data_IF_256704180597
#
_entry.id   IF_256704180597
#
_cell.length_a   1.000
_cell.length_b   1.000
_cell.length_c   1.000
_cell.angle_alpha   90.00
_cell.angle_beta   90.00
_cell.angle_gamma   90.00
#
_symmetry.space_group_name_H-M   'P 1'
#
loop_
_entity.id
_entity.type
_entity.pdbx_description
1 polymer ?
#
# COMPACT_ATOMS: atom_id res chain seq x y z
N UNK A 1 -9.06 67.45 -30.08
CA UNK A 1 -10.32 67.04 -29.32
C UNK A 1 -10.40 65.25 -28.46
N UNK A 2 -10.26 65.54 -27.36
CA UNK A 2 -10.26 64.19 -26.72
C UNK A 2 -9.90 64.36 -25.50
N UNK A 3 -10.39 63.79 -24.59
CA UNK A 3 -10.39 64.33 -22.65
C UNK A 3 -9.39 63.16 -22.32
N UNK A 4 -8.42 63.83 -21.54
CA UNK A 4 -8.07 62.82 -20.67
C UNK A 4 -8.54 62.51 -19.21
N UNK A 5 -9.07 61.41 -18.69
CA UNK A 5 -9.82 61.49 -17.65
C UNK A 5 -8.43 60.91 -16.45
N UNK A 6 -8.77 61.59 -15.69
CA UNK A 6 -7.65 61.72 -14.43
C UNK A 6 -7.95 60.24 -13.59
N UNK A 7 -7.10 59.99 -13.33
CA UNK A 7 -7.10 58.48 -12.34
C UNK A 7 -7.04 59.02 -11.17
N UNK A 8 -7.70 59.33 -10.42
CA UNK A 8 -7.90 59.64 -8.71
C UNK A 8 -6.67 58.55 -7.40
N UNK A 9 -5.71 59.15 -7.13
CA UNK A 9 -5.30 58.33 -5.78
C UNK A 9 -5.86 58.84 -4.57
N UNK A 10 -6.90 57.86 -4.23
CA UNK A 10 -7.35 57.70 -2.46
C UNK A 10 -6.05 57.59 -1.83
N UNK A 11 -6.26 58.52 -0.55
CA UNK A 11 -5.07 58.58 0.58
C UNK A 11 -5.45 57.47 1.49
N UNK A 12 -5.14 56.49 1.92
CA UNK A 12 -5.10 55.16 2.57
C UNK A 12 -5.09 56.09 4.02
N UNK A 13 -5.86 56.21 5.12
CA UNK A 13 -6.13 56.55 6.34
C UNK A 13 -5.31 55.71 7.42
N UNK A 14 -4.17 55.58 7.91
CA UNK A 14 -3.63 54.34 8.92
C UNK A 14 -4.70 55.25 10.35
N UNK A 15 -5.47 54.75 10.45
CA UNK A 15 -6.13 54.41 12.05
C UNK A 15 -4.87 53.49 12.94
N UNK A 16 -4.19 54.31 13.89
CA UNK A 16 -4.10 53.03 14.88
C UNK A 16 -4.67 53.16 15.96
N UNK A 17 -4.95 51.89 16.20
CA UNK A 17 -5.74 51.24 17.65
C UNK A 17 -4.76 51.38 18.40
N UNK A 18 -4.82 51.90 19.49
CA UNK A 18 -4.44 51.97 20.67
C UNK A 18 -5.01 50.67 21.73
N UNK A 19 -4.35 49.43 21.86
CA UNK A 19 -6.06 48.50 22.71
C UNK A 19 -4.97 48.03 23.64
N UNK A 20 -5.42 48.42 24.37
CA UNK A 20 -5.95 48.53 26.01
C UNK A 20 -5.68 46.74 26.11
N UNK A 21 -4.61 46.20 26.98
CA UNK A 21 -4.25 45.01 27.81
C UNK A 21 -5.23 44.74 28.66
N UNK A 22 -5.97 44.61 28.68
CA UNK A 22 -6.94 44.04 30.42
C UNK A 22 -6.49 42.75 30.27
N UNK A 23 -5.96 42.49 31.34
CA UNK A 23 -4.71 41.26 31.64
C UNK A 23 -6.14 40.72 32.29
N UNK A 24 -6.91 39.84 32.05
CA UNK A 24 -8.01 39.20 32.86
C UNK A 24 -7.15 38.13 33.47
N UNK A 25 -6.94 37.37 34.76
CA UNK A 25 -6.75 36.38 35.43
C UNK A 25 -7.74 35.49 34.95
N UNK A 26 -7.94 34.56 34.15
CA UNK A 26 -8.95 33.82 33.59
C UNK A 26 -8.48 32.24 34.19
N UNK A 27 -9.22 31.85 35.21
CA UNK A 27 -8.61 30.44 35.82
C UNK A 27 -8.81 29.19 34.51
N UNK A 28 -7.80 29.33 33.43
CA UNK A 28 -7.66 27.91 32.57
C UNK A 28 -7.56 27.00 33.46
N UNK A 29 -8.98 26.36 33.04
CA UNK A 29 -8.86 24.61 33.63
C UNK A 29 -7.76 24.22 32.06
N UNK A 30 -6.93 23.75 32.99
CA UNK A 30 -6.09 22.32 32.03
C UNK A 30 -6.89 21.63 31.42
N UNK A 31 -7.21 22.04 30.09
CA UNK A 31 -7.39 20.90 29.40
C UNK A 31 -7.04 19.51 29.17
N UNK A 32 -7.36 18.63 29.39
CA UNK A 32 -6.19 17.18 29.58
C UNK A 32 -5.65 16.82 28.27
N UNK A 33 -5.28 16.34 28.25
CA UNK A 33 -4.21 15.99 26.77
C UNK A 33 -5.47 15.60 25.50
N UNK A 34 -5.14 16.02 24.39
CA UNK A 34 -6.44 15.94 23.42
C UNK A 34 -6.41 14.36 23.28
N UNK A 35 -7.28 13.42 23.04
CA UNK A 35 -7.71 12.15 22.90
C UNK A 35 -7.28 11.90 20.97
N UNK A 36 -6.24 11.05 21.33
CA UNK A 36 -5.39 10.61 20.36
C UNK A 36 -6.07 8.85 19.39
N UNK A 37 -6.48 9.21 18.16
CA UNK A 37 -7.06 8.16 17.35
C UNK A 37 -5.78 7.14 16.83
N UNK A 38 -6.27 5.89 17.16
CA UNK A 38 -5.75 4.75 16.38
C UNK A 38 -6.94 4.39 15.43
N UNK A 39 -6.79 4.32 14.27
CA UNK A 39 -7.87 3.31 13.35
C UNK A 39 -7.68 2.33 12.88
N UNK A 40 -8.44 1.19 13.23
CA UNK A 40 -8.07 0.01 12.78
C UNK A 40 -8.90 -0.31 11.92
N UNK A 41 -8.38 -0.90 10.75
CA UNK A 41 -8.30 -1.01 9.46
C UNK A 41 -8.41 -2.33 8.86
N UNK A 42 -8.91 -3.05 8.16
CA UNK A 42 -8.40 -4.09 7.31
C UNK A 42 -6.75 -4.81 7.64
N UNK A 43 -6.69 -5.56 8.94
CA UNK A 43 -5.52 -6.04 8.95
C UNK A 43 -4.14 -5.14 10.04
N UNK A 44 -4.86 -4.16 10.08
CA UNK A 44 -3.47 -2.85 10.51
C UNK A 44 -4.19 -2.33 11.32
N UNK A 45 -3.60 -1.39 12.36
CA UNK A 45 -3.48 -0.52 13.35
C UNK A 45 -2.92 1.29 12.74
N UNK A 46 -3.64 2.07 12.88
CA UNK A 46 -3.19 3.16 11.95
C UNK A 46 -2.94 4.44 12.80
N UNK A 47 -1.81 4.60 13.73
CA UNK A 47 -0.57 4.76 13.35
C UNK A 47 -0.53 3.43 13.84
N UNK A 48 0.62 2.20 12.99
CA UNK A 48 1.20 1.16 13.91
C UNK A 48 2.29 1.72 15.21
N UNK A 49 2.41 3.15 15.33
CA UNK A 49 3.54 3.42 16.17
C UNK A 49 2.86 5.24 16.72
N UNK A 50 2.19 5.17 17.81
CA UNK A 50 1.53 6.63 18.64
C UNK A 50 2.74 6.96 19.99
N UNK A 51 3.02 7.99 19.61
CA UNK A 51 3.26 8.77 20.76
C UNK A 51 2.46 9.90 21.26
N UNK A 52 2.18 9.56 23.10
CA UNK A 52 1.85 10.42 23.25
C UNK A 52 1.95 10.70 24.93
N UNK A 53 1.62 11.75 25.30
CA UNK A 53 1.85 12.45 27.01
C UNK A 53 1.47 11.33 27.87
N UNK A 54 1.85 11.51 28.83
CA UNK A 54 1.42 10.50 30.63
C UNK A 54 0.03 10.92 30.73
N UNK A 55 -1.03 10.35 30.82
CA UNK A 55 -2.45 10.61 30.96
C UNK A 55 -3.34 10.90 30.22
N UNK A 56 -2.77 10.49 28.74
CA UNK A 56 -3.09 10.32 27.64
C UNK A 56 -4.32 9.25 27.05
N UNK A 57 -5.38 9.06 26.67
CA UNK A 57 -6.43 8.87 26.49
C UNK A 57 -6.40 8.67 24.91
N UNK A 58 -6.13 7.07 24.19
CA UNK A 58 -5.97 6.78 23.00
C UNK A 58 -7.33 5.73 22.43
N UNK A 59 -7.85 6.37 21.69
CA UNK A 59 -9.38 5.64 21.15
C UNK A 59 -9.07 4.86 19.80
N UNK A 60 -9.55 3.70 20.19
CA UNK A 60 -9.05 2.44 18.86
C UNK A 60 -10.57 3.13 17.94
N UNK A 61 -10.66 3.57 16.98
CA UNK A 61 -11.84 3.53 15.95
C UNK A 61 -11.83 2.53 15.02
N UNK A 62 -12.41 1.67 15.06
CA UNK A 62 -13.07 0.58 13.87
C UNK A 62 -13.48 1.37 12.87
N UNK A 63 -12.78 1.24 11.54
CA UNK A 63 -13.13 1.65 10.05
C UNK A 63 -13.57 0.65 9.02
N UNK A 64 -12.41 -0.53 9.37
CA UNK A 64 -12.67 -1.63 8.11
C UNK A 64 -13.43 -2.63 7.90
N UNK A 65 -13.97 -3.41 7.20
CA UNK A 65 -14.64 -4.34 7.10
C UNK A 65 -14.46 -5.93 8.15
N UNK A 66 -13.77 -6.35 8.49
CA UNK A 66 -13.61 -7.23 8.86
C UNK A 66 -13.67 -6.76 10.44
N UNK A 67 -13.86 -7.54 11.15
CA UNK A 67 -13.94 -7.96 13.09
C UNK A 67 -12.59 -8.19 13.50
N UNK A 68 -12.30 -7.19 14.54
CA UNK A 68 -11.23 -6.53 15.24
C UNK A 68 -11.23 -6.71 16.75
N UNK A 69 -9.93 -6.87 17.36
CA UNK A 69 -9.60 -7.20 19.20
C UNK A 69 -8.80 -6.17 18.75
N UNK A 70 -8.66 -5.61 20.22
CA UNK A 70 -7.76 -5.08 20.63
C UNK A 70 -6.98 -5.17 21.74
N UNK A 71 -5.71 -5.81 22.28
CA UNK A 71 -5.57 -6.59 23.45
C UNK A 71 -3.96 -6.10 23.56
N UNK A 72 -3.53 -5.94 24.68
CA UNK A 72 -2.39 -5.50 25.51
C UNK A 72 -1.34 -6.82 25.10
N UNK A 73 -0.65 -6.77 24.91
CA UNK A 73 0.90 -7.56 24.37
C UNK A 73 1.07 -8.84 25.65
N UNK A 74 0.77 -7.93 26.93
CA UNK A 74 1.09 -8.30 28.27
C UNK A 74 -0.55 -9.11 29.00
N UNK A 75 -1.36 -8.82 28.33
CA UNK A 75 -2.63 -8.96 28.95
C UNK A 75 -3.46 -8.12 29.72
N UNK A 76 -2.69 -7.26 30.25
CA UNK A 76 -3.01 -6.14 31.00
C UNK A 76 -4.54 -5.62 30.78
N UNK A 77 -4.93 -5.14 29.49
CA UNK A 77 -6.25 -4.12 29.22
C UNK A 77 -6.66 -5.14 27.87
N UNK A 78 -7.44 -4.91 27.09
CA UNK A 78 -8.13 -5.32 26.15
C UNK A 78 -9.43 -4.55 25.81
N UNK A 79 -9.87 -4.32 24.56
CA UNK A 79 -11.32 -4.26 24.20
C UNK A 79 -12.32 -5.32 24.80
N UNK A 80 -13.15 -4.88 25.18
CA UNK A 80 -14.48 -5.78 26.15
C UNK A 80 -15.47 -5.26 25.09
N UNK A 81 -16.06 -5.86 24.41
CA UNK A 81 -17.54 -5.52 23.55
C UNK A 81 -18.85 -5.80 25.16
N UNK A 82 -19.29 -5.12 25.08
CA UNK A 82 -20.87 -5.56 25.93
C UNK A 82 -21.07 -6.88 25.39
N UNK A 83 -21.70 -7.93 25.95
CA UNK A 83 -22.43 -9.11 26.13
C UNK A 83 -22.33 -10.11 25.17
N UNK A 84 -21.12 -10.46 24.24
CA UNK A 84 -21.06 -11.75 22.98
C UNK A 84 -20.41 -12.20 23.38
N UNK A 85 -19.14 -12.22 23.36
CA UNK A 85 -18.00 -13.24 23.30
C UNK A 85 -16.60 -12.54 24.46
N UNK A 86 -16.07 -13.96 24.89
CA UNK A 86 -15.16 -14.02 25.39
C UNK A 86 -14.01 -12.96 25.63
N UNK A 87 -13.60 -12.66 24.00
CA UNK A 87 -12.81 -12.05 23.99
C UNK A 87 -13.55 -10.65 22.92
N UNK A 88 -13.44 -9.61 23.51
CA UNK A 88 -14.15 -7.97 22.47
C UNK A 88 -14.08 -8.36 21.52
N UNK A 89 -14.89 -7.72 20.86
CA UNK A 89 -15.00 -7.69 19.49
C UNK A 89 -15.09 -6.10 19.20
N UNK A 90 -14.59 -5.40 18.49
CA UNK A 90 -14.69 -4.60 17.59
C UNK A 90 -15.25 -4.21 16.05
N UNK A 91 -16.28 -4.41 15.89
CA UNK A 91 -17.28 -3.89 14.22
C UNK A 91 -17.18 -2.57 13.56
N UNK A 92 -17.14 -2.36 12.49
CA UNK A 92 -17.47 -0.98 11.87
C UNK A 92 -17.84 0.24 12.93
N UNK A 93 -17.26 1.05 12.98
CA UNK A 93 -17.82 2.00 14.20
C UNK A 93 -17.72 2.05 15.40
N UNK A 94 -17.21 1.16 15.92
CA UNK A 94 -16.94 0.88 17.03
C UNK A 94 -15.69 1.02 17.57
N UNK A 95 -16.30 1.75 19.13
CA UNK A 95 -14.63 2.68 19.79
C UNK A 95 -14.33 1.55 20.74
N UNK A 96 -12.80 1.58 21.25
CA UNK A 96 -12.31 1.38 22.35
C UNK A 96 -11.09 2.08 23.00
N UNK A 97 -11.55 2.92 24.28
CA UNK A 97 -10.62 3.50 24.72
C UNK A 97 -10.13 3.13 26.10
N UNK A 98 -8.50 3.57 26.20
CA UNK A 98 -7.92 3.27 27.48
C UNK A 98 -6.55 4.59 27.14
N UNK A 99 -6.66 5.27 28.78
CA UNK A 99 -5.85 6.23 29.55
C UNK A 99 -4.74 5.68 30.14
N UNK A 100 -3.48 5.79 29.31
CA UNK A 100 -2.14 5.71 30.07
C UNK A 100 -1.56 6.41 30.95
N UNK A 101 -1.60 6.13 32.55
CA UNK A 101 -1.14 7.30 33.26
C UNK A 101 -0.02 6.84 33.38
N UNK A 102 0.84 6.00 33.37
CA UNK A 102 2.15 5.68 33.31
C UNK A 102 3.41 5.87 32.17
N UNK A 103 4.30 6.21 32.24
CA UNK A 103 5.33 6.44 30.95
C UNK A 103 5.34 5.11 30.86
N UNK A 104 5.65 4.34 29.54
CA UNK A 104 5.99 3.00 29.09
C UNK A 104 5.86 2.87 27.60
N UNK A 105 6.39 1.84 27.02
CA UNK A 105 6.41 1.28 25.86
C UNK A 105 4.71 0.05 26.23
N UNK A 106 4.06 0.60 25.01
CA UNK A 106 2.71 -0.37 25.37
C UNK A 106 2.32 -0.88 23.96
N UNK A 107 2.89 -2.42 23.76
CA UNK A 107 2.89 -3.31 22.80
C UNK A 107 1.22 -3.63 22.71
N UNK A 108 0.90 -3.67 21.26
CA UNK A 108 -0.96 -4.58 21.53
C UNK A 108 -0.63 -5.11 19.90
N UNK A 109 -1.84 -6.07 19.80
CA UNK A 109 -2.42 -7.15 18.49
C UNK A 109 -3.70 -7.30 18.61
N UNK A 110 -4.17 -7.51 17.56
CA UNK A 110 -5.38 -8.42 17.24
C UNK A 110 -5.08 -9.69 17.05
N UNK A 111 -5.90 -10.29 17.77
CA UNK A 111 -5.88 -11.95 18.11
C UNK A 111 -6.35 -12.73 16.75
N UNK A 112 -7.31 -11.95 16.18
CA UNK A 112 -7.56 -12.20 14.41
C UNK A 112 -6.97 -12.18 13.82
N UNK A 113 -6.10 -11.24 13.56
CA UNK A 113 -5.19 -11.07 12.20
C UNK A 113 -3.75 -10.90 12.56
N UNK A 114 -3.12 -11.77 14.04
CA UNK A 114 -1.93 -11.25 14.81
C UNK A 114 -1.54 -12.58 15.97
N UNK A 115 -0.51 -12.08 16.00
CA UNK A 115 0.17 -12.38 17.19
C UNK A 115 0.69 -11.34 18.39
N UNK A 116 1.27 -11.34 19.42
CA UNK A 116 1.33 -10.22 20.05
C UNK A 116 3.27 -9.57 19.49
N UNK A 117 3.63 -10.38 18.82
CA UNK A 117 4.83 -9.80 17.80
C UNK A 117 4.58 -9.75 16.45
N UNK A 118 3.87 -10.39 16.08
CA UNK A 118 3.49 -10.81 14.54
C UNK A 118 1.86 -10.56 13.82
N UNK A 119 1.69 -9.71 12.71
CA UNK A 119 1.17 -9.67 12.08
C UNK A 119 0.36 -8.40 12.53
N UNK A 120 -1.10 -7.83 12.77
CA UNK A 120 -2.04 -6.95 12.79
C UNK A 120 -1.35 -6.49 14.57
N UNK A 121 -0.09 -6.00 14.47
CA UNK A 121 0.24 -5.09 16.16
C UNK A 121 0.83 -3.99 15.82
N UNK A 122 -0.01 -3.15 17.25
CA UNK A 122 0.83 -1.63 17.13
C UNK A 122 1.65 -1.23 18.16
N UNK A 123 1.80 0.16 18.63
CA UNK A 123 2.86 0.02 20.05
C UNK A 123 2.10 1.79 20.08
N UNK A 124 2.04 1.98 21.73
CA UNK A 124 1.72 3.15 22.18
C UNK A 124 3.10 3.45 22.76
N UNK A 125 3.76 4.58 23.13
CA UNK A 125 4.96 5.04 23.68
C UNK A 125 4.41 6.58 24.36
N UNK A 126 4.47 5.95 25.41
CA UNK A 126 3.78 7.26 26.14
C UNK A 126 4.94 7.94 27.51
N UNK A 127 4.72 9.31 27.73
CA UNK A 127 5.59 10.11 27.98
C UNK A 127 6.97 10.04 26.97
N UNK A 128 8.20 10.23 27.86
CA UNK A 128 9.56 10.51 26.98
C UNK A 128 10.38 9.55 27.68
N UNK A 129 10.27 8.60 26.75
CA UNK A 129 10.60 7.15 26.79
C UNK A 129 11.44 6.66 25.52
N UNK A 130 12.87 6.81 25.50
CA UNK A 130 13.19 6.32 24.45
C UNK A 130 13.04 4.72 24.08
N UNK A 131 12.62 4.77 23.00
CA UNK A 131 11.88 3.37 22.36
C UNK A 131 12.79 3.36 20.68
N UNK A 132 13.83 2.69 20.33
CA UNK A 132 13.87 2.15 19.28
C UNK A 132 13.25 0.89 18.94
N UNK A 133 12.38 1.12 18.01
CA UNK A 133 11.63 -0.20 17.37
C UNK A 133 12.85 -1.30 16.99
N UNK A 134 12.43 -2.48 17.25
CA UNK A 134 13.63 -3.76 17.03
C UNK A 134 13.74 -3.58 15.26
N UNK A 135 14.42 -3.83 14.69
CA UNK A 135 14.64 -3.83 13.61
C UNK A 135 13.62 -4.56 12.55
N UNK A 136 12.99 -4.22 12.05
CA UNK A 136 12.34 -5.22 11.09
C UNK A 136 12.74 -6.54 10.92
N UNK A 137 12.80 -7.57 11.43
CA UNK A 137 13.98 -8.28 11.17
C UNK A 137 13.69 -8.55 9.75
N UNK A 138 14.85 -8.18 9.06
CA UNK A 138 15.26 -8.19 7.98
C UNK A 138 15.22 -9.73 7.67
N UNK A 139 14.40 -10.49 7.12
CA UNK A 139 14.75 -11.66 6.39
C UNK A 139 16.20 -12.10 6.24
N UNK A 140 17.01 -12.36 7.03
CA UNK A 140 18.38 -12.84 6.45
C UNK A 140 18.89 -14.09 5.56
N UNK A 141 17.48 -14.85 5.84
CA UNK A 141 17.40 -16.08 5.33
C UNK A 141 17.35 -16.07 3.72
N UNK A 142 16.77 -14.96 3.15
CA UNK A 142 16.38 -14.45 2.21
C UNK A 142 18.17 -14.94 1.22
N UNK A 143 17.31 -16.21 0.06
CA UNK A 143 18.45 -16.81 -0.63
C UNK A 143 18.73 -15.90 -1.80
N UNK A 144 19.99 -15.61 -2.00
CA UNK A 144 19.93 -14.80 -3.18
C UNK A 144 20.47 -15.71 -4.20
N UNK A 145 20.27 -16.27 -4.71
CA UNK A 145 20.41 -17.31 -5.89
C UNK A 145 19.90 -16.91 -7.24
N UNK A 146 20.98 -16.97 -8.44
CA UNK A 146 20.47 -16.72 -9.31
C UNK A 146 19.90 -18.16 -10.59
N UNK A 147 18.28 -18.14 -10.73
CA UNK A 147 17.88 -19.09 -11.60
C UNK A 147 17.64 -19.04 -13.20
N UNK A 148 18.68 -19.04 -13.47
CA UNK A 148 18.61 -18.53 -15.03
C UNK A 148 17.38 -19.60 -16.09
N UNK A 149 17.05 -18.70 -16.75
CA UNK A 149 15.75 -19.64 -17.85
C UNK A 149 16.06 -19.08 -19.11
N UNK A 150 15.71 -20.16 -20.21
CA UNK A 150 16.39 -20.14 -21.39
C UNK A 150 15.93 -21.40 -22.13
N UNK A 151 16.37 -21.14 -23.33
CA UNK A 151 16.57 -22.57 -24.23
C UNK A 151 17.78 -23.43 -24.10
N UNK A 152 17.78 -24.50 -23.46
CA UNK A 152 18.99 -25.13 -23.51
C UNK A 152 19.74 -25.17 -22.32
N UNK A 153 19.36 -24.08 -21.12
CA UNK A 153 19.23 -24.01 -19.85
C UNK A 153 18.62 -25.32 -18.96
N UNK A 154 18.73 -24.89 -17.72
CA UNK A 154 18.43 -26.31 -16.45
C UNK A 154 16.88 -26.20 -16.32
N UNK A 155 16.60 -24.50 -16.51
CA UNK A 155 15.23 -24.01 -16.61
C UNK A 155 14.59 -23.76 -18.04
N UNK A 156 14.40 -24.33 -18.83
CA UNK A 156 13.11 -23.90 -20.16
C UNK A 156 12.06 -23.36 -19.90
N UNK A 157 11.53 -23.17 -19.19
CA UNK A 157 10.50 -22.36 -18.68
C UNK A 157 10.65 -21.94 -17.51
N UNK A 158 9.50 -20.43 -17.22
CA UNK A 158 9.70 -19.64 -16.19
C UNK A 158 8.74 -20.22 -14.49
N UNK A 159 7.99 -21.32 -14.66
CA UNK A 159 7.31 -21.57 -13.88
C UNK A 159 8.52 -22.87 -13.39
N UNK A 160 8.82 -23.63 -14.20
CA UNK A 160 10.05 -24.54 -13.46
C UNK A 160 10.84 -24.04 -12.77
N UNK A 161 11.21 -22.49 -12.50
CA UNK A 161 12.36 -22.08 -12.31
C UNK A 161 11.80 -21.57 -10.58
N UNK A 162 10.39 -20.97 -11.16
CA UNK A 162 9.79 -20.69 -10.01
C UNK A 162 9.42 -21.86 -8.91
N UNK A 163 8.95 -22.97 -9.26
CA UNK A 163 8.84 -23.96 -8.77
C UNK A 163 10.29 -24.54 -7.88
N UNK A 164 11.00 -24.23 -8.39
CA UNK A 164 12.39 -24.74 -7.65
C UNK A 164 13.04 -23.60 -6.76
N UNK A 165 12.51 -22.21 -7.00
CA UNK A 165 13.12 -20.76 -6.35
C UNK A 165 12.60 -20.98 -4.67
N UNK A 166 13.86 -20.68 -4.01
CA UNK A 166 13.86 -20.12 -2.71
C UNK A 166 13.14 -18.39 -2.22
N UNK A 167 12.76 -18.12 -1.62
CA UNK A 167 12.65 -16.81 -0.79
C UNK A 167 13.97 -15.87 -1.04
N UNK A 168 13.74 -15.11 -1.38
CA UNK A 168 14.50 -13.98 -2.04
C UNK A 168 15.66 -14.40 -3.39
N UNK A 169 15.06 -15.20 -4.07
CA UNK A 169 15.68 -15.73 -5.47
C UNK A 169 15.63 -14.99 -6.59
N UNK A 170 16.26 -14.60 -7.39
CA UNK A 170 16.02 -13.93 -9.11
C UNK A 170 16.16 -14.84 -10.00
N UNK A 171 14.67 -14.73 -10.78
CA UNK A 171 14.46 -15.76 -11.99
C UNK A 171 15.12 -14.46 -13.40
N UNK A 172 16.37 -15.22 -13.64
CA UNK A 172 16.63 -14.36 -14.77
C UNK A 172 16.52 -14.92 -15.86
N UNK A 173 15.63 -14.38 -17.10
CA UNK A 173 14.78 -14.76 -17.65
C UNK A 173 15.97 -14.46 -19.32
N UNK A 174 16.60 -15.39 -20.15
CA UNK A 174 16.74 -14.84 -21.21
C UNK A 174 16.12 -14.40 -22.39
N UNK A 175 16.17 -13.78 -22.97
CA UNK A 175 15.06 -13.30 -24.74
C UNK A 175 14.22 -14.56 -25.24
N UNK A 176 13.34 -14.36 -25.79
CA UNK A 176 12.92 -15.72 -25.83
C UNK A 176 11.05 -15.22 -25.94
N UNK A 177 10.16 -15.98 -26.35
CA UNK A 177 8.79 -16.29 -26.43
C UNK A 177 8.63 -17.29 -25.40
N UNK A 178 7.56 -17.32 -23.91
CA UNK A 178 7.19 -18.09 -23.43
C UNK A 178 5.86 -18.71 -23.18
N UNK A 179 5.67 -19.32 -23.71
CA UNK A 179 4.15 -19.25 -24.03
C UNK A 179 3.54 -19.96 -22.89
N UNK A 180 3.40 -19.32 -21.54
CA UNK A 180 3.06 -19.75 -20.42
C UNK A 180 2.00 -19.24 -19.49
N UNK A 181 1.96 -19.33 -18.32
CA UNK A 181 1.35 -18.55 -17.40
C UNK A 181 1.92 -18.92 -16.05
N UNK A 182 2.42 -18.31 -14.99
CA UNK A 182 3.29 -18.44 -14.62
C UNK A 182 2.63 -18.30 -12.86
N UNK A 183 2.62 -19.10 -12.13
CA UNK A 183 1.79 -19.12 -10.52
C UNK A 183 2.96 -18.74 -9.95
N UNK A 184 2.99 -17.10 -8.76
CA UNK A 184 4.43 -17.66 -7.66
C UNK A 184 3.48 -17.55 -6.19
N UNK A 185 3.90 -18.42 -5.45
CA UNK A 185 3.93 -18.73 -3.88
C UNK A 185 4.68 -18.80 -3.08
N UNK A 186 6.00 -18.18 -3.89
CA UNK A 186 6.97 -18.16 -3.23
C UNK A 186 7.27 -16.71 -2.67
N UNK A 187 7.70 -16.34 -1.52
CA UNK A 187 8.03 -14.72 -1.27
C UNK A 187 9.33 -14.23 -1.71
N UNK A 188 9.15 -12.99 -2.38
CA UNK A 188 10.20 -12.02 -2.25
C UNK A 188 11.09 -12.27 -3.56
N UNK A 189 10.39 -13.07 -4.61
CA UNK A 189 11.45 -13.16 -6.03
C UNK A 189 11.51 -12.39 -6.68
N UNK A 190 11.91 -12.02 -7.34
CA UNK A 190 12.35 -11.10 -8.30
C UNK A 190 12.32 -11.87 -9.40
N UNK A 191 11.69 -11.53 -10.51
CA UNK A 191 10.97 -12.15 -11.72
C UNK A 191 11.45 -10.77 -12.95
N UNK A 192 12.69 -11.62 -13.47
CA UNK A 192 13.42 -10.07 -14.53
C UNK A 192 13.84 -10.81 -15.73
N UNK A 193 13.46 -10.06 -16.83
CA UNK A 193 13.84 -10.20 -17.77
C UNK A 193 14.66 -9.63 -18.66
N UNK A 194 15.94 -10.22 -19.47
CA UNK A 194 17.75 -9.32 -19.56
C UNK A 194 16.90 -8.63 -20.50
N UNK A 195 16.03 -8.56 -21.18
CA UNK A 195 15.74 -7.61 -22.19
C UNK A 195 14.41 -7.39 -22.15
N UNK A 196 14.07 -6.05 -21.75
CA UNK A 196 12.15 -5.69 -21.73
C UNK A 196 11.71 -6.15 -23.27
N UNK A 197 12.05 -6.02 -24.00
CA UNK A 197 11.52 -6.54 -25.68
C UNK A 197 11.97 -7.54 -26.33
N UNK A 198 12.69 -8.41 -25.28
CA UNK A 198 13.29 -9.66 -26.35
C UNK A 198 12.71 -11.04 -25.31
N UNK A 199 12.33 -10.30 -23.77
CA UNK A 199 11.78 -11.59 -22.88
C UNK A 199 10.09 -10.87 -22.76
N UNK A 200 9.38 -12.10 -23.57
CA UNK A 200 8.02 -11.84 -23.99
C UNK A 200 6.98 -13.29 -23.15
N UNK A 201 6.31 -13.31 -22.55
CA UNK A 201 5.33 -14.19 -21.78
C UNK A 201 4.13 -13.46 -22.87
N UNK A 202 3.10 -14.45 -23.75
CA UNK A 202 2.58 -14.69 -24.39
C UNK A 202 1.05 -15.85 -23.64
N UNK A 203 0.40 -14.94 -23.94
CA UNK A 203 -1.17 -16.39 -23.53
C UNK A 203 -1.85 -16.98 -24.71
N UNK A 204 -1.16 -16.23 -25.95
CA UNK A 204 -2.03 -16.67 -27.03
C UNK A 204 -3.90 -16.65 -26.93
N UNK A 205 -4.03 -15.85 -26.27
CA UNK A 205 -5.52 -15.67 -26.10
C UNK A 205 -6.01 -17.15 -25.78
N UNK A 206 -5.40 -18.01 -25.09
CA UNK A 206 -5.63 -18.78 -24.28
C UNK A 206 -5.55 -19.60 -22.80
N UNK A 207 -4.61 -18.55 -22.25
CA UNK A 207 -4.11 -18.46 -20.71
C UNK A 207 -4.97 -17.22 -20.34
N UNK A 208 -5.88 -17.42 -19.13
CA UNK A 208 -5.88 -16.72 -18.64
C UNK A 208 -5.14 -15.12 -17.76
N UNK A 209 -3.93 -15.47 -17.01
CA UNK A 209 -3.11 -14.78 -16.50
C UNK A 209 -2.09 -15.48 -17.16
N UNK A 210 -1.34 -13.82 -17.15
CA UNK A 210 0.71 -14.20 -17.55
C UNK A 210 1.33 -14.66 -16.26
N UNK A 211 1.48 -13.69 -15.16
CA UNK A 211 1.69 -13.94 -14.51
C UNK A 211 0.44 -13.32 -13.07
N UNK A 212 0.97 -14.38 -12.13
CA UNK A 212 -0.24 -14.54 -11.33
C UNK A 212 0.50 -14.81 -9.99
N UNK A 213 0.38 -13.48 -8.62
CA UNK A 213 1.01 -13.83 -7.63
C UNK A 213 -0.22 -13.42 -6.37
N UNK A 214 -0.67 -14.55 -5.34
CA UNK A 214 -1.23 -15.00 -4.77
C UNK A 214 -0.92 -14.91 -2.91
N UNK A 215 -1.43 -14.11 -1.74
CA UNK A 215 -0.86 -13.65 -0.64
C UNK A 215 0.32 -14.17 -0.81
N UNK A 216 0.96 -13.56 -1.05
CA UNK A 216 2.81 -13.79 -1.32
C UNK A 216 3.18 -12.52 -1.28
N UNK A 217 4.05 -12.23 -0.49
CA UNK A 217 4.86 -10.54 -0.20
C UNK A 217 6.38 -10.31 -0.79
N UNK A 218 6.70 -9.07 -1.36
CA UNK A 218 7.60 -9.09 -1.59
C UNK A 218 7.87 -9.22 -3.10
N UNK A 219 7.03 -9.71 -4.13
CA UNK A 219 7.35 -9.94 -5.49
C UNK A 219 7.78 -8.86 -6.28
N UNK A 220 8.96 -8.91 -7.02
CA UNK A 220 8.81 -7.86 -7.96
C UNK A 220 8.87 -8.69 -9.35
N UNK A 221 8.26 -7.91 -10.45
CA UNK A 221 8.38 -8.08 -11.88
C UNK A 221 8.77 -7.23 -12.82
N UNK A 222 9.86 -7.45 -13.38
CA UNK A 222 10.57 -6.27 -14.03
C UNK A 222 11.59 -6.83 -15.54
N UNK A 223 11.05 -5.80 -15.70
CA UNK A 223 12.04 -5.70 -17.41
C UNK A 223 11.65 -6.50 -17.92
N UNK A 224 10.71 -7.14 -19.14
CA UNK A 224 9.99 -8.22 -19.46
C UNK A 224 8.41 -7.51 -20.32
N UNK A 225 7.73 -8.36 -21.37
CA UNK A 225 6.90 -8.12 -21.82
C UNK A 225 5.74 -9.10 -21.81
N UNK A 226 4.63 -8.79 -21.69
CA UNK A 226 3.20 -10.00 -21.27
C UNK A 226 1.67 -9.25 -22.32
N UNK A 227 1.62 -10.59 -23.03
CA UNK A 227 0.79 -10.15 -24.08
C UNK A 227 -0.44 -10.89 -24.35
N UNK A 228 -1.32 -11.00 -24.98
CA UNK A 228 -2.64 -11.98 -25.40
C UNK A 228 -3.16 -12.67 -24.47
N UNK A 229 -2.95 -12.60 -23.23
CA UNK A 229 -4.04 -13.26 -21.73
C UNK A 229 -5.39 -12.51 -21.95
N UNK A 230 -6.22 -13.62 -22.00
CA UNK A 230 -8.11 -13.38 -22.02
C UNK A 230 -8.52 -12.50 -20.21
N UNK A 231 -7.28 -12.74 -19.68
CA UNK A 231 -7.93 -11.55 -18.42
C UNK A 231 -6.36 -10.85 -18.44
N UNK A 232 -5.36 -10.71 -17.29
CA UNK A 232 -5.18 -9.73 -17.04
C UNK A 232 -3.39 -10.03 -17.11
N UNK A 233 -2.48 -9.76 -17.56
CA UNK A 233 -1.03 -9.74 -17.80
C UNK A 233 -0.31 -10.17 -16.44
N UNK A 234 -0.63 -9.19 -15.70
CA UNK A 234 0.36 -9.32 -14.39
C UNK A 234 -0.32 -8.64 -12.96
N UNK A 235 -0.70 -9.83 -12.28
CA UNK A 235 -1.61 -9.75 -11.00
C UNK A 235 -1.42 -10.11 -9.54
N UNK A 236 -1.52 -9.44 -8.78
CA UNK A 236 -1.39 -9.58 -7.55
C UNK A 236 -2.60 -9.53 -7.09
N UNK A 237 -3.46 -10.14 -5.70
CA UNK A 237 -3.87 -10.24 -4.99
C UNK A 237 -3.22 -10.58 -3.43
N UNK A 238 -3.83 -10.07 -2.16
CA UNK A 238 -3.58 -9.87 -0.89
C UNK A 238 -1.85 -10.16 -0.59
N UNK A 239 -1.13 -9.48 -1.23
CA UNK A 239 0.17 -9.14 -1.16
C UNK A 239 0.75 -8.00 -0.62
N UNK A 240 1.81 -7.83 -0.12
CA UNK A 240 2.35 -6.64 0.41
C UNK A 240 3.66 -6.56 0.13
N UNK A 241 4.11 -5.67 -0.05
CA UNK A 241 5.35 -5.18 -0.96
C UNK A 241 5.98 -5.78 -2.51
N UNK A 242 4.78 -5.53 -3.02
CA UNK A 242 4.94 -5.50 -4.59
C UNK A 242 5.51 -4.83 -5.86
N UNK A 243 5.95 -5.38 -6.56
CA UNK A 243 6.70 -4.20 -7.47
C UNK A 243 5.97 -4.44 -9.14
N UNK A 244 6.18 -3.85 -9.81
CA UNK A 244 6.25 -4.08 -11.23
C UNK A 244 6.69 -3.01 -12.31
N UNK A 245 8.11 -3.19 -12.81
CA UNK A 245 9.22 -2.07 -12.89
C UNK A 245 9.83 -2.34 -14.44
N UNK A 246 9.64 -1.11 -15.67
CA UNK A 246 9.96 -2.20 -16.93
C UNK A 246 9.15 -2.54 -17.86
N UNK A 247 7.61 -2.67 -17.77
CA UNK A 247 7.23 -3.66 -17.84
C UNK A 247 6.05 -3.12 -19.83
N UNK A 248 6.25 -4.15 -21.05
CA UNK A 248 5.31 -3.64 -21.70
C UNK A 248 4.31 -4.94 -21.32
N UNK A 249 3.05 -4.30 -21.70
CA UNK A 249 1.95 -4.88 -21.21
C UNK A 249 1.09 -4.73 -22.22
N UNK A 250 0.48 -5.38 -23.58
CA UNK A 250 -0.48 -5.03 -24.04
C UNK A 250 -1.33 -6.72 -24.70
N UNK A 251 -2.10 -5.94 -25.32
CA UNK A 251 -3.73 -6.36 -25.73
C UNK A 251 -4.16 -7.86 -24.71
N UNK A 252 -4.50 -7.81 -23.93
CA UNK A 252 -4.99 -8.72 -22.82
C UNK A 252 -6.47 -8.08 -22.30
N UNK A 253 -7.14 -8.94 -22.03
CA UNK A 253 -8.19 -9.35 -22.36
C UNK A 253 -9.08 -8.59 -21.05
N UNK A 254 -8.45 -7.84 -19.74
CA UNK A 254 -8.92 -6.92 -18.97
C UNK A 254 -7.92 -6.15 -18.69
N UNK A 255 -7.11 -6.20 -17.61
CA UNK A 255 -6.16 -5.41 -16.89
C UNK A 255 -4.70 -5.60 -17.66
N UNK A 256 -3.60 -4.70 -17.70
CA UNK A 256 -2.01 -4.58 -18.18
C UNK A 256 -1.85 -4.92 -16.54
N UNK A 257 -1.76 -4.23 -15.60
CA UNK A 257 -0.91 -4.31 -14.13
C UNK A 257 -2.16 -4.56 -13.37
N UNK A 258 -2.32 -5.29 -12.48
CA UNK A 258 -3.14 -5.46 -11.95
C UNK A 258 -2.68 -5.61 -9.91
N UNK A 259 -3.34 -4.66 -8.95
CA UNK A 259 -2.78 -5.53 -7.46
C UNK A 259 -4.37 -5.14 -6.58
N UNK A 260 -4.53 -6.09 -6.36
CA UNK A 260 -6.41 -6.14 -6.18
C UNK A 260 -6.00 -6.66 -4.33
N UNK A 261 -6.76 -6.06 -3.17
CA UNK A 261 -5.72 -6.44 -1.79
C UNK A 261 -5.00 -6.38 -1.59
N UNK A 262 -4.19 -5.56 -2.03
CA UNK A 262 -2.71 -5.02 -1.81
C UNK A 262 -1.73 -3.84 -1.94
N UNK A 263 -0.75 -4.11 -0.79
CA UNK A 263 -0.63 -3.31 0.05
C UNK A 263 1.19 -2.09 -0.30
N UNK A 264 1.20 -1.68 -0.13
CA UNK A 264 3.11 -1.36 -0.12
C UNK A 264 3.99 -1.50 -1.22
N UNK A 265 2.72 -0.86 -2.28
CA UNK A 265 3.39 -1.22 -3.59
C UNK A 265 3.54 -0.58 -4.49
N UNK A 266 4.82 -0.85 -5.69
CA UNK A 266 5.27 0.35 -6.37
C UNK A 266 5.08 -0.44 -8.20
N UNK A 267 4.21 0.42 -8.72
CA UNK A 267 4.44 0.70 -10.01
C UNK A 267 4.99 1.34 -10.92
N UNK A 268 6.02 1.10 -11.07
CA UNK A 268 6.95 2.11 -12.44
C UNK A 268 7.47 1.78 -13.73
N UNK A 269 7.34 2.70 -14.68
CA UNK A 269 7.79 2.69 -15.74
C UNK A 269 7.31 1.69 -16.32
N UNK A 270 6.02 1.40 -16.57
CA UNK A 270 5.22 0.60 -17.32
C UNK A 270 4.85 1.32 -18.72
N UNK A 271 4.86 0.98 -19.90
CA UNK A 271 4.20 1.12 -20.91
C UNK A 271 3.04 0.00 -20.93
N UNK A 272 1.82 0.19 -20.82
CA UNK A 272 0.58 -0.08 -20.68
C UNK A 272 -0.78 0.00 -21.95
N UNK A 273 -1.06 -1.32 -23.05
CA UNK A 273 -1.74 -0.65 -23.93
C UNK A 273 -3.08 -1.95 -24.59
N UNK A 274 -4.00 -1.33 -25.04
CA UNK A 274 -4.83 -2.18 -26.03
C UNK A 274 -5.61 -3.15 -24.56
N UNK A 275 -5.87 -2.51 -23.54
CA UNK A 275 -6.98 -3.20 -22.18
C UNK A 275 -8.21 -2.66 -22.61
N UNK A 276 -9.10 -3.89 -22.34
CA UNK A 276 -10.65 -3.29 -22.43
C UNK A 276 -11.33 -2.65 -21.37
N UNK A 277 -10.04 -3.05 -20.19
CA UNK A 277 -10.50 -2.56 -18.92
C UNK A 277 -9.76 -1.51 -18.37
N UNK A 278 -8.64 -1.01 -17.72
CA UNK A 278 -7.28 -0.69 -17.20
C UNK A 278 -5.98 -0.93 -17.63
N UNK A 279 -5.17 0.21 -18.23
CA UNK A 279 -3.57 -0.38 -18.42
C UNK A 279 -3.13 -0.78 -16.90
N UNK A 280 -3.65 -0.09 -16.13
CA UNK A 280 -3.06 -0.12 -14.73
C UNK A 280 -4.37 -0.21 -13.39
N UNK A 281 -4.42 -0.97 -12.53
CA UNK A 281 -5.66 -0.73 -11.44
C UNK A 281 -4.70 -1.12 -9.83
N UNK A 282 -4.91 -0.63 -9.08
CA UNK A 282 -4.59 -0.89 -7.72
C UNK A 282 -6.04 -0.23 -6.83
N UNK A 283 -6.44 -1.68 -5.94
CA UNK A 283 -7.77 -1.15 -5.47
C UNK A 283 -7.84 -2.46 -4.54
N UNK A 284 -8.93 -2.32 -3.67
CA UNK A 284 -9.57 -3.24 -3.05
C UNK A 284 -8.70 -2.97 -1.75
N UNK A 285 -7.60 -1.82 -1.58
CA UNK A 285 -6.68 -1.69 -0.20
C UNK A 285 -7.33 -0.17 0.50
N UNK A 286 -6.98 -0.35 1.85
CA UNK A 286 -7.33 0.91 2.30
C UNK A 286 -6.21 0.51 4.07
N UNK A 287 -4.75 1.31 3.80
CA UNK A 287 -4.01 2.25 3.20
C UNK A 287 -3.88 1.37 2.27
N UNK A 288 -3.59 1.50 0.54
CA UNK A 288 -2.80 1.01 -0.25
C UNK A 288 -1.22 1.39 -0.33
N UNK A 289 -0.27 2.67 0.87
CA UNK A 289 0.32 2.43 0.20
C UNK A 289 1.35 2.35 -0.88
N UNK A 290 0.87 3.03 -1.86
CA UNK A 290 1.32 2.33 -3.45
C UNK A 290 1.55 3.48 -4.10
N UNK A 291 2.38 3.82 -4.76
CA UNK A 291 3.05 4.42 -6.13
C UNK A 291 3.02 3.87 -7.30
N UNK A 292 2.48 5.33 -8.59
CA UNK A 292 2.20 4.77 -10.25
C UNK A 292 2.68 5.83 -10.57
N UNK A 293 4.11 5.64 -10.92
CA UNK A 293 5.06 6.96 -11.93
C UNK A 293 5.73 6.58 -12.69
N UNK A 294 6.19 7.73 -13.80
CA UNK A 294 6.70 7.69 -14.75
C UNK A 294 6.47 6.17 -15.95
N UNK A 295 5.00 6.06 -16.04
CA UNK A 295 4.12 5.00 -17.04
C UNK A 295 3.91 6.16 -18.12
N UNK A 296 3.76 5.17 -19.18
CA UNK A 296 2.55 5.44 -20.36
C UNK A 296 1.79 4.19 -20.46
N UNK A 297 0.49 5.02 -20.24
CA UNK A 297 -0.75 3.85 -21.01
C UNK A 297 -1.77 4.49 -21.51
N UNK A 298 -1.51 3.70 -22.72
CA UNK A 298 -2.57 4.21 -23.80
C UNK A 298 -3.74 3.18 -24.45
N UNK A 299 -4.03 3.63 -25.31
CA UNK A 299 -5.28 2.90 -26.02
C UNK A 299 -6.08 1.30 -24.87
N UNK A 300 -6.34 2.23 -24.06
CA UNK A 300 -6.80 1.50 -22.64
C UNK A 300 -8.26 1.86 -23.15
N UNK A 301 -9.32 1.22 -22.22
CA UNK A 301 -10.59 1.99 -21.58
C UNK A 301 -10.42 3.04 -20.80
N UNK A 302 -9.51 2.57 -19.40
CA UNK A 302 -9.15 3.45 -18.50
C UNK A 302 -7.78 3.20 -18.60
N UNK A 303 -6.90 4.46 -18.22
CA UNK A 303 -5.35 4.73 -17.80
C UNK A 303 -5.44 3.83 -17.08
N UNK A 304 -6.11 4.47 -15.66
CA UNK A 304 -6.06 3.86 -13.90
C UNK A 304 -7.49 3.81 -13.47
N UNK A 305 -7.57 2.63 -13.10
CA UNK A 305 -8.96 2.30 -11.92
C UNK A 305 -8.32 1.84 -10.55
N UNK A 306 -9.30 2.00 -9.71
CA UNK A 306 -8.80 1.64 -8.55
C UNK A 306 -10.21 1.90 -7.32
N UNK A 307 -11.19 1.20 -7.75
CA UNK A 307 -12.08 0.79 -6.99
C UNK A 307 -11.84 0.54 -5.24
N UNK A 308 -12.43 1.29 -4.72
CA UNK A 308 -11.79 1.20 -3.13
C UNK A 308 -11.02 1.14 -2.52
N UNK A 309 -9.82 1.98 -3.20
CA UNK A 309 -8.78 2.48 -3.13
C UNK A 309 -8.11 3.66 -2.39
N UNK A 310 -7.92 3.55 -1.02
CA UNK A 310 -7.50 5.09 -0.11
C UNK A 310 -6.45 4.73 0.54
N UNK A 311 -6.11 5.86 0.98
CA UNK A 311 -5.06 6.25 2.14
C UNK A 311 -3.66 7.06 1.47
N UNK A 312 -2.37 6.32 1.18
CA UNK A 312 -1.11 6.76 0.60
C UNK A 312 -1.06 6.39 -0.33
N UNK A 313 -1.95 6.87 -1.69
CA UNK A 313 -1.54 6.98 -3.14
C UNK A 313 -1.31 7.77 -3.56
N UNK A 314 -0.20 7.42 -4.74
CA UNK A 314 0.50 8.56 -5.03
C UNK A 314 0.70 8.26 -6.58
N UNK A 315 -0.03 8.98 -7.39
CA UNK A 315 -0.39 8.63 -9.02
C UNK A 315 0.71 10.42 -9.92
N UNK A 316 1.54 10.05 -10.28
CA UNK A 316 2.49 11.04 -10.83
C UNK A 316 3.37 10.64 -11.63
N UNK A 317 3.75 12.11 -12.82
CA UNK A 317 4.95 11.82 -13.50
C UNK A 317 4.68 10.63 -15.02
N UNK A 318 2.73 10.71 -15.08
CA UNK A 318 2.47 9.57 -15.94
C UNK A 318 2.20 9.73 -16.94
N UNK A 319 1.79 9.51 -18.05
CA UNK A 319 1.33 9.79 -19.52
C UNK A 319 0.06 9.07 -20.20
N UNK A 320 -0.85 9.60 -19.99
CA UNK A 320 -2.08 9.14 -19.98
C UNK A 320 -2.71 9.12 -21.57
N UNK A 321 -2.94 8.54 -22.86
CA UNK A 321 -3.15 9.08 -23.52
C UNK A 321 -4.23 7.60 -24.71
N UNK A 322 -5.82 8.40 -25.36
CA UNK A 322 -5.87 7.68 -26.24
C UNK A 322 -6.92 7.09 -25.62
N UNK A 323 -7.62 7.23 -23.92
CA UNK A 323 -8.28 6.45 -23.43
C UNK A 323 -9.69 6.61 -23.78
N UNK A 324 -10.79 5.31 -23.86
CA UNK A 324 -12.19 5.79 -24.28
C UNK A 324 -13.00 6.56 -23.25
N UNK A 325 -12.37 6.35 -21.69
CA UNK A 325 -13.04 7.16 -20.53
C UNK A 325 -11.84 7.55 -19.59
N UNK A 326 -12.09 8.99 -19.65
CA UNK A 326 -11.03 9.72 -18.56
C UNK A 326 -11.78 10.27 -17.48
#
# INVERSE_FOLDING_TARGET
MGKSDKVSYGKILFFACLSLIISACGSGEASGPEAQIVRVVDDEFSPKLLRVPVGSTVIWESGGANDHNVIASDGSWQAVSSDYFEYGIITKGDQFEHTFNEAGVYEYYCPFHGTNNKGMVGIIIVGDVDYVPPPEEVNTDLSTDVLEVGKSLQYETIQSAVDAAKAGDLILINSGVYNESVTITTPYLTIRGKDRNGVIIDGEFMRENGIQIYETDGVSVENLSVRNFSLNAVYWNGSKGYKASHLTVYNNGDYGVYAFDSTDGVFEKIYASGHPDSGIYIGQCYPCNALIYDSVVEGNALGYSGTNAGGHLYIYNNIWLSLIHI
#
